data_IF_349346677328
#
_entry.id   IF_349346677328
#
_cell.length_a   1.000
_cell.length_b   1.000
_cell.length_c   1.000
_cell.angle_alpha   90.00
_cell.angle_beta   90.00
_cell.angle_gamma   90.00
#
_symmetry.space_group_name_H-M   'P 1'
#
loop_
_entity.id
_entity.type
_entity.pdbx_description
1 polymer ?
#
# COMPACT_ATOMS: atom_id res chain seq x y z
N UNK A 1 -23.86 32.83 43.08
CA UNK A 1 -23.96 31.20 42.66
C UNK A 1 -22.16 30.88 43.09
N UNK A 2 -22.13 30.51 44.01
CA UNK A 2 -20.46 29.85 43.88
C UNK A 2 -20.18 28.71 43.40
N UNK A 3 -19.75 28.68 42.23
CA UNK A 3 -19.21 27.46 42.02
C UNK A 3 -18.34 26.82 42.52
N UNK A 4 -18.33 25.42 42.97
CA UNK A 4 -17.73 24.80 43.65
C UNK A 4 -16.79 24.26 42.37
N UNK A 5 -15.38 24.53 42.37
CA UNK A 5 -15.02 24.42 41.14
C UNK A 5 -13.89 23.11 41.06
N UNK A 6 -13.87 22.92 42.34
CA UNK A 6 -13.62 20.86 42.97
C UNK A 6 -14.05 19.56 42.32
N UNK A 7 -15.65 20.33 41.97
CA UNK A 7 -16.50 19.21 41.19
C UNK A 7 -16.70 19.48 39.79
N UNK A 8 -16.37 20.48 39.28
CA UNK A 8 -16.05 21.25 37.52
C UNK A 8 -14.89 20.58 37.35
N UNK A 9 -13.53 20.42 37.99
CA UNK A 9 -12.49 20.13 37.40
C UNK A 9 -12.12 18.49 36.79
N UNK A 10 -13.38 17.48 37.77
CA UNK A 10 -13.67 16.50 37.54
C UNK A 10 -14.06 15.86 36.14
N UNK A 11 -15.09 16.74 35.87
CA UNK A 11 -15.80 16.29 34.96
C UNK A 11 -15.25 17.17 33.67
N UNK A 12 -14.08 18.42 33.73
CA UNK A 12 -13.62 18.99 32.23
C UNK A 12 -13.03 18.03 32.34
N UNK A 13 -11.82 17.17 33.04
CA UNK A 13 -10.89 16.21 32.77
C UNK A 13 -11.28 15.07 32.11
N UNK A 14 -12.51 14.51 32.59
CA UNK A 14 -13.20 13.34 31.75
C UNK A 14 -13.78 13.45 30.61
N UNK A 15 -14.26 14.67 30.93
CA UNK A 15 -14.61 15.39 28.96
C UNK A 15 -13.54 15.20 27.71
N UNK A 16 -11.93 15.83 28.50
CA UNK A 16 -11.18 15.71 27.72
C UNK A 16 -10.68 14.75 27.73
N UNK A 17 -10.45 13.44 28.17
CA UNK A 17 -10.20 11.84 28.02
C UNK A 17 -11.04 11.34 27.40
N UNK A 18 -12.06 11.88 27.30
CA UNK A 18 -12.78 11.15 26.26
C UNK A 18 -12.78 12.10 24.80
N UNK A 19 -12.68 13.19 24.62
CA UNK A 19 -12.43 13.62 23.79
C UNK A 19 -11.01 13.60 23.19
N UNK A 20 -10.12 13.20 23.63
CA UNK A 20 -9.08 12.43 23.06
C UNK A 20 -8.79 11.08 22.80
N UNK A 21 -9.53 10.46 23.61
CA UNK A 21 -10.25 9.26 23.47
C UNK A 21 -11.00 9.00 21.80
N UNK A 22 -11.85 9.89 21.51
CA UNK A 22 -12.86 9.52 20.73
C UNK A 22 -11.95 10.56 19.36
N UNK A 23 -11.55 11.20 19.47
CA UNK A 23 -10.25 11.95 18.52
C UNK A 23 -9.55 11.19 17.97
N UNK A 24 -8.72 10.43 18.91
CA UNK A 24 -7.60 9.27 18.53
C UNK A 24 -7.93 8.15 17.19
N UNK A 25 -8.95 7.90 18.24
CA UNK A 25 -10.10 6.56 17.48
C UNK A 25 -10.88 6.98 16.24
N UNK A 26 -11.11 8.21 16.14
CA UNK A 26 -11.53 9.21 14.84
C UNK A 26 -10.39 9.39 13.96
N UNK A 27 -9.02 9.68 14.46
CA UNK A 27 -8.03 10.07 13.34
C UNK A 27 -7.33 9.03 12.96
N UNK A 28 -7.44 7.65 13.93
CA UNK A 28 -7.09 6.68 13.19
C UNK A 28 -8.12 5.87 12.21
N UNK A 29 -9.10 5.98 12.40
CA UNK A 29 -10.30 5.65 11.30
C UNK A 29 -9.78 6.63 10.21
N UNK A 30 -9.92 7.37 10.42
CA UNK A 30 -9.85 8.63 8.89
C UNK A 30 -8.26 8.07 8.25
N UNK A 31 -7.36 7.94 8.82
CA UNK A 31 -5.98 7.50 8.77
C UNK A 31 -6.04 6.45 7.81
N UNK A 32 -6.92 5.21 8.82
CA UNK A 32 -6.84 4.11 7.95
C UNK A 32 -7.42 4.10 6.47
N UNK A 33 -8.42 5.13 6.15
CA UNK A 33 -9.61 5.60 4.83
C UNK A 33 -8.21 5.86 3.93
N UNK A 34 -7.09 7.09 4.41
CA UNK A 34 -6.41 7.97 3.69
C UNK A 34 -5.16 7.13 3.34
N UNK A 35 -4.86 6.31 4.01
CA UNK A 35 -3.60 5.46 4.06
C UNK A 35 -3.52 4.01 2.68
N UNK A 36 -4.41 4.23 1.73
CA UNK A 36 -3.77 3.70 0.61
C UNK A 36 -3.54 2.52 0.62
N UNK A 37 -4.71 1.72 1.43
CA UNK A 37 -4.84 0.03 1.33
C UNK A 37 -5.90 -0.11 1.37
N UNK A 38 -6.88 0.40 0.52
CA UNK A 38 -8.39 -0.46 0.16
C UNK A 38 -8.42 -1.86 -0.22
N UNK A 39 -9.01 -2.70 -0.17
CA UNK A 39 -8.71 -3.96 -0.88
C UNK A 39 -8.92 -3.74 -2.37
N UNK A 40 -7.61 -4.14 -3.21
CA UNK A 40 -7.49 -4.30 -3.96
C UNK A 40 -8.73 -4.68 -5.14
N UNK A 41 -9.01 -3.40 -6.12
CA UNK A 41 -10.41 -3.72 -6.66
C UNK A 41 -10.67 -5.20 -7.53
N UNK A 42 -11.66 -5.98 -6.63
CA UNK A 42 -12.11 -7.33 -7.15
C UNK A 42 -12.68 -7.11 -8.36
N UNK A 43 -12.62 -7.38 -9.52
CA UNK A 43 -12.88 -7.38 -10.55
C UNK A 43 -13.97 -8.02 -10.96
N UNK A 44 -13.98 -9.07 -10.28
CA UNK A 44 -15.43 -9.58 -10.27
C UNK A 44 -16.72 -8.90 -9.32
N UNK A 45 -16.05 -8.41 -8.33
CA UNK A 45 -17.26 -7.29 -7.59
C UNK A 45 -17.27 -5.81 -8.77
N UNK A 46 -16.95 -5.38 -9.23
CA UNK A 46 -16.96 -4.98 -10.22
C UNK A 46 -17.70 -5.17 -11.68
N UNK A 47 -17.62 -6.31 -12.37
CA UNK A 47 -18.13 -6.80 -13.35
C UNK A 47 -19.70 -7.36 -12.51
N UNK A 48 -19.78 -7.75 -11.32
CA UNK A 48 -21.31 -7.66 -10.75
C UNK A 48 -22.01 -5.93 -10.66
N UNK A 49 -20.85 -5.26 -10.14
CA UNK A 49 -21.92 -3.99 -10.12
C UNK A 49 -22.09 -3.58 -11.28
N UNK A 50 -21.58 -3.37 -12.43
CA UNK A 50 -21.53 -3.05 -13.96
C UNK A 50 -22.77 -3.86 -14.40
N UNK A 51 -22.81 -5.08 -14.31
CA UNK A 51 -24.07 -5.60 -15.20
C UNK A 51 -25.39 -5.98 -14.30
N UNK A 52 -25.16 -4.82 -12.69
CA UNK A 52 -26.80 -4.70 -12.18
C UNK A 52 -26.89 -3.37 -12.47
N UNK A 53 -25.76 -2.47 -12.76
CA UNK A 53 -26.23 -1.02 -12.69
C UNK A 53 -26.69 -0.81 -14.65
N UNK A 54 -26.16 -2.04 -15.34
CA UNK A 54 -26.31 -1.74 -16.50
C UNK A 54 -27.48 -2.70 -17.15
N UNK A 55 -27.82 -3.57 -16.52
CA UNK A 55 -28.89 -4.35 -16.24
C UNK A 55 -29.06 -5.21 -17.80
N UNK A 56 -27.45 -5.75 -17.87
CA UNK A 56 -27.32 -6.45 -18.57
C UNK A 56 -27.74 -8.30 -19.07
N UNK A 57 -28.25 -8.21 -19.97
CA UNK A 57 -28.43 -10.10 -20.27
C UNK A 57 -27.52 -11.10 -20.64
N UNK A 58 -27.38 -11.99 -20.77
CA UNK A 58 -26.94 -13.87 -20.36
C UNK A 58 -26.18 -12.79 -21.85
N UNK A 59 -26.52 -12.57 -22.62
CA UNK A 59 -25.47 -12.36 -23.77
C UNK A 59 -24.04 -11.92 -23.62
N UNK A 60 -24.74 -10.37 -22.87
CA UNK A 60 -23.87 -9.26 -22.99
C UNK A 60 -23.40 -9.05 -21.77
N UNK A 61 -23.40 -10.64 -20.58
CA UNK A 61 -22.62 -10.80 -19.75
C UNK A 61 -21.32 -11.53 -20.18
N UNK A 62 -21.37 -12.55 -21.30
CA UNK A 62 -20.87 -13.35 -20.96
C UNK A 62 -19.71 -12.67 -22.36
N UNK A 63 -19.83 -11.56 -23.00
CA UNK A 63 -19.29 -10.74 -23.73
C UNK A 63 -18.34 -10.04 -23.14
N UNK A 64 -19.22 -9.22 -22.12
CA UNK A 64 -18.43 -8.36 -21.32
C UNK A 64 -17.43 -8.71 -20.31
N UNK A 65 -18.03 -10.36 -19.95
CA UNK A 65 -16.98 -10.70 -19.19
C UNK A 65 -15.31 -11.36 -20.02
N UNK A 66 -15.30 -11.79 -20.86
CA UNK A 66 -14.48 -11.95 -22.03
C UNK A 66 -13.53 -10.98 -22.69
N UNK A 67 -14.17 -9.68 -22.47
CA UNK A 67 -13.53 -8.68 -22.76
C UNK A 67 -12.39 -8.04 -21.62
N UNK A 68 -13.43 -8.13 -20.33
CA UNK A 68 -12.60 -7.85 -19.24
C UNK A 68 -11.57 -8.88 -19.21
N UNK A 69 -11.41 -10.25 -19.19
CA UNK A 69 -11.02 -11.77 -18.80
C UNK A 69 -9.36 -11.44 -19.84
N UNK A 70 -10.08 -10.96 -21.05
CA UNK A 70 -8.57 -10.89 -22.38
C UNK A 70 -8.11 -9.19 -21.84
N UNK A 71 -8.33 -8.01 -20.99
CA UNK A 71 -7.95 -7.11 -20.69
C UNK A 71 -6.89 -7.79 -19.21
N UNK A 72 -7.28 -8.11 -18.61
CA UNK A 72 -6.71 -8.89 -17.53
C UNK A 72 -5.52 -9.26 -17.97
N UNK A 73 -5.60 -10.79 -18.71
CA UNK A 73 -4.21 -10.92 -18.87
C UNK A 73 -3.58 -10.01 -19.74
N UNK A 74 -3.27 -9.22 -20.76
CA UNK A 74 -2.45 -8.26 -21.03
C UNK A 74 -2.14 -6.97 -19.71
N UNK A 75 -2.70 -6.75 -19.07
CA UNK A 75 -2.59 -5.90 -17.95
C UNK A 75 -1.45 -6.59 -16.58
N UNK A 76 -1.53 -8.23 -16.66
CA UNK A 76 -1.02 -9.14 -15.92
C UNK A 76 0.77 -8.88 -16.72
N UNK A 77 0.50 -9.21 -17.61
CA UNK A 77 1.73 -9.23 -18.66
C UNK A 77 2.49 -7.73 -18.92
N UNK A 78 1.66 -6.64 -18.88
CA UNK A 78 2.47 -5.43 -18.70
C UNK A 78 3.08 -5.01 -17.52
N UNK A 79 2.57 -5.57 -16.26
CA UNK A 79 2.58 -5.56 -14.70
C UNK A 79 4.09 -6.39 -14.89
N UNK A 80 4.48 -7.92 -15.06
CA UNK A 80 5.60 -8.57 -14.89
C UNK A 80 6.74 -7.93 -15.73
N UNK A 81 6.45 -7.48 -16.98
CA UNK A 81 7.64 -6.74 -18.03
C UNK A 81 8.18 -5.37 -16.81
N UNK A 82 7.00 -4.35 -16.35
CA UNK A 82 7.22 -3.35 -16.29
C UNK A 82 7.96 -3.67 -14.60
N UNK A 83 7.50 -4.67 -13.77
CA UNK A 83 8.21 -4.94 -12.42
C UNK A 83 10.36 -5.55 -12.87
N UNK A 84 10.03 -6.34 -14.18
CA UNK A 84 11.21 -6.74 -14.59
C UNK A 84 12.67 -5.79 -14.70
N UNK A 85 11.45 -4.60 -15.61
CA UNK A 85 12.61 -2.98 -15.87
C UNK A 85 12.57 -2.21 -15.04
N UNK A 86 12.09 -2.09 -13.89
CA UNK A 86 12.25 -1.11 -13.08
C UNK A 86 13.08 -1.94 -11.56
N UNK A 87 13.42 -3.25 -11.59
CA UNK A 87 14.19 -3.93 -10.71
C UNK A 87 15.47 -4.04 -11.67
N UNK A 88 15.70 -3.86 -12.91
CA UNK A 88 17.26 -3.76 -13.37
C UNK A 88 17.36 -2.37 -13.36
N UNK A 89 16.59 -1.44 -13.72
CA UNK A 89 16.79 0.29 -13.37
C UNK A 89 17.20 0.42 -11.60
N UNK A 90 16.71 0.13 -11.12
CA UNK A 90 16.79 -0.37 -9.39
C UNK A 90 18.26 -0.76 -9.30
N UNK A 91 19.06 -1.78 -9.71
CA UNK A 91 20.07 -2.40 -9.64
C UNK A 91 20.97 -1.65 -10.47
N UNK A 92 20.80 -1.03 -11.28
CA UNK A 92 21.73 -0.59 -12.29
C UNK A 92 21.92 1.32 -11.14
N UNK A 93 21.04 1.44 -10.83
CA UNK A 93 21.05 2.52 -9.90
C UNK A 93 21.85 2.71 -8.62
N UNK A 94 21.73 1.45 -8.08
CA UNK A 94 22.09 1.08 -6.88
C UNK A 94 24.08 0.43 -6.71
N UNK A 95 24.09 0.52 -8.23
CA UNK A 95 25.64 0.48 -8.09
C UNK A 95 26.48 1.56 -8.94
N UNK A 96 25.85 2.50 -9.22
CA UNK A 96 26.07 3.68 -9.69
C UNK A 96 26.46 4.34 -8.17
N UNK A 97 25.24 4.39 -7.06
CA UNK A 97 25.50 4.98 -5.90
C UNK A 97 26.93 4.13 -5.54
N UNK A 98 26.98 3.24 -5.63
CA UNK A 98 27.70 2.26 -4.65
C UNK A 98 29.47 2.33 -5.37
N UNK A 99 30.05 2.98 -6.63
CA UNK A 99 30.73 3.68 -7.36
C UNK A 99 31.05 5.27 -6.27
N UNK A 100 30.06 5.63 -6.20
CA UNK A 100 30.51 7.09 -5.53
C UNK A 100 30.72 6.99 -3.75
N UNK A 101 30.72 5.73 -3.53
CA UNK A 101 30.54 5.85 -2.21
C UNK A 101 32.17 5.17 -1.40
N UNK A 102 32.59 5.91 -0.38
CA UNK A 102 33.74 4.80 0.69
C UNK A 102 33.16 4.01 0.81
N UNK A 103 34.42 2.55 1.00
CA UNK A 103 34.17 1.70 1.67
C UNK A 103 33.28 1.60 2.93
N UNK A 104 33.46 2.48 4.14
CA UNK A 104 32.46 2.29 5.23
C UNK A 104 31.35 2.89 4.78
N UNK A 105 30.86 3.94 3.84
CA UNK A 105 29.29 4.68 3.32
C UNK A 105 28.65 3.14 2.75
N UNK A 106 29.49 2.27 1.83
CA UNK A 106 28.58 1.14 1.01
C UNK A 106 27.93 0.14 1.65
N UNK A 107 28.97 -0.36 3.18
CA UNK A 107 27.99 -1.11 4.67
C UNK A 107 26.55 -0.39 4.78
N UNK A 108 27.00 0.73 5.09
CA UNK A 108 25.33 1.94 5.90
C UNK A 108 24.75 1.56 4.46
N UNK A 109 25.36 2.10 3.11
CA UNK A 109 24.16 2.00 2.23
C UNK A 109 22.88 0.76 1.78
N UNK A 110 23.92 -0.46 2.15
CA UNK A 110 23.03 -1.39 1.98
C UNK A 110 22.26 -1.51 2.67
N UNK A 111 22.80 -1.69 4.27
CA UNK A 111 21.79 -1.84 5.73
C UNK A 111 20.99 -1.08 5.33
N UNK A 112 20.75 0.42 4.89
CA UNK A 112 19.59 1.26 4.74
C UNK A 112 18.66 0.85 3.43
N UNK A 113 18.99 0.14 2.36
CA UNK A 113 18.16 -0.53 1.14
C UNK A 113 17.55 -1.73 2.04
N UNK A 114 17.86 -2.62 2.23
CA UNK A 114 17.61 -3.85 2.93
C UNK A 114 16.50 -3.96 4.11
N UNK A 115 16.84 -2.50 4.94
CA UNK A 115 15.43 -1.86 5.73
C UNK A 115 14.51 -1.48 4.81
N UNK A 116 14.65 -0.65 3.91
CA UNK A 116 13.80 -0.14 2.89
C UNK A 116 12.93 -1.20 2.34
N UNK A 117 13.42 -2.17 1.61
CA UNK A 117 12.86 -3.50 0.96
C UNK A 117 11.66 -4.08 1.84
N UNK A 118 12.30 -4.67 3.42
CA UNK A 118 12.07 -5.12 3.98
C UNK A 118 10.62 -4.40 4.51
N UNK A 119 10.58 -3.20 4.36
CA UNK A 119 9.31 -2.46 4.96
C UNK A 119 8.42 -2.31 3.77
N UNK A 120 8.74 -2.21 2.20
CA UNK A 120 8.40 -2.04 1.07
C UNK A 120 7.31 -3.18 1.22
N UNK A 121 8.00 -4.99 1.35
CA UNK A 121 7.60 -6.24 1.41
C UNK A 121 6.11 -6.62 2.32
N UNK A 122 6.02 -5.01 3.56
CA UNK A 122 5.42 -5.54 4.56
C UNK A 122 3.63 -4.39 4.84
N UNK A 123 3.81 -3.76 3.55
CA UNK A 123 2.86 -2.36 3.68
C UNK A 123 1.91 -2.63 2.73
N UNK A 124 0.65 -2.15 2.45
CA UNK A 124 -0.68 -2.68 2.08
C UNK A 124 -0.55 -2.22 0.27
N UNK A 125 0.91 -2.11 -0.08
CA UNK A 125 1.57 -1.63 -1.61
C UNK A 125 2.30 -2.58 -1.99
N UNK A 126 3.26 -3.63 -1.02
CA UNK A 126 4.06 -4.20 -1.17
C UNK A 126 4.00 -5.98 -1.92
N UNK A 127 2.98 -5.81 -3.08
CA UNK A 127 3.14 -6.40 -4.20
C UNK A 127 3.00 -6.12 -5.29
N UNK A 128 3.93 -4.91 -5.49
CA UNK A 128 4.47 -3.63 -6.64
C UNK A 128 5.77 -4.05 -6.71
N UNK A 129 6.62 -4.85 -5.98
CA UNK A 129 7.99 -4.78 -5.78
C UNK A 129 8.04 -6.07 -6.33
N UNK A 130 8.36 -6.83 -7.21
CA UNK A 130 8.97 -7.99 -7.28
C UNK A 130 10.00 -8.38 -6.70
N UNK A 131 10.16 -9.45 -5.93
CA UNK A 131 10.84 -10.54 -4.90
C UNK A 131 12.91 -10.22 -5.41
N UNK A 132 13.47 -9.20 -4.78
CA UNK A 132 15.00 -9.20 -5.07
C UNK A 132 15.77 -10.34 -5.87
N UNK A 133 16.34 -10.19 -6.75
CA UNK A 133 17.16 -11.64 -7.32
C UNK A 133 17.86 -12.40 -5.94
N UNK A 134 18.13 -13.65 -5.94
CA UNK A 134 18.89 -14.40 -5.37
C UNK A 134 20.24 -13.62 -4.84
N UNK A 135 20.58 -14.19 -3.74
CA UNK A 135 21.97 -13.42 -3.34
C UNK A 135 23.30 -14.61 -3.91
N UNK A 136 24.25 -13.47 -5.18
CA UNK A 136 25.64 -14.60 -5.70
C UNK A 136 26.01 -15.54 -5.22
N UNK A 137 26.40 -17.00 -5.39
CA UNK A 137 26.44 -17.75 -4.60
C UNK A 137 27.88 -17.31 -3.58
N UNK A 138 28.04 -17.40 -3.01
CA UNK A 138 29.40 -17.25 -1.90
C UNK A 138 30.28 -18.05 -2.30
N UNK A 139 31.85 -17.28 -2.55
CA UNK A 139 32.66 -17.60 -2.96
C UNK A 139 33.69 -18.87 -2.51
#
# INVERSE_FOLDING_TARGET
MKIHWKQVVPFFLLGLLLGAAFGSWAHRAALRKFRGGGPKPNHARMFERLSRQLALDEGQRTAIRAVMDGQRAQMQALQQRNAQEFEAQRLAFKTEILKSLRPEQRERFEAFTARWEKRQRRGPGGGMMPPPPPPPPEP
#
